data_IF_638401831765
#
_entry.id   IF_638401831765
#
_cell.length_a   1.000
_cell.length_b   1.000
_cell.length_c   1.000
_cell.angle_alpha   90.00
_cell.angle_beta   90.00
_cell.angle_gamma   90.00
#
_symmetry.space_group_name_H-M   'P 1'
#
loop_
_entity.id
_entity.type
_entity.pdbx_description
1 polymer ?
#
# COMPACT_ATOMS: atom_id res chain seq x y z
N UNK A 1 -2.70 -46.90 -22.17
CA UNK A 1 -1.94 -46.68 -20.83
C UNK A 1 -2.38 -45.78 -19.91
N UNK A 2 -2.15 -46.20 -18.50
CA UNK A 2 -2.54 -45.50 -17.59
C UNK A 2 -1.57 -44.29 -17.30
N UNK A 3 -0.55 -44.44 -17.57
CA UNK A 3 0.08 -43.39 -17.42
C UNK A 3 1.05 -42.16 -18.23
N UNK A 4 -0.07 -42.50 -19.87
CA UNK A 4 -0.28 -41.23 -20.69
C UNK A 4 -1.41 -40.89 -19.90
N UNK A 5 -2.46 -41.00 -19.51
CA UNK A 5 -3.32 -40.57 -19.18
C UNK A 5 -2.88 -39.40 -17.43
N UNK A 6 -2.57 -39.99 -16.68
CA UNK A 6 -1.51 -39.10 -15.90
C UNK A 6 -1.22 -38.36 -15.98
N UNK A 7 0.04 -38.40 -17.50
CA UNK A 7 0.84 -36.84 -17.45
C UNK A 7 -0.10 -35.92 -18.42
N UNK A 8 -1.10 -36.79 -18.88
CA UNK A 8 -1.96 -35.30 -19.56
C UNK A 8 -3.13 -34.82 -18.56
N UNK A 9 -3.70 -35.53 -17.66
CA UNK A 9 -4.52 -34.57 -16.50
C UNK A 9 -3.87 -33.66 -16.03
N UNK A 10 -2.17 -34.03 -15.99
CA UNK A 10 -1.21 -33.31 -14.70
C UNK A 10 -0.45 -32.14 -15.37
N UNK A 11 -0.61 -31.82 -17.20
CA UNK A 11 -0.34 -30.79 -17.81
C UNK A 11 -1.27 -30.09 -17.71
N UNK A 12 -2.77 -30.68 -18.44
CA UNK A 12 -3.94 -29.51 -18.41
C UNK A 12 -4.12 -29.05 -17.37
N UNK A 13 -3.83 -29.57 -15.73
CA UNK A 13 -4.18 -28.85 -14.47
C UNK A 13 -2.86 -27.82 -14.40
N UNK A 14 -1.85 -28.00 -14.96
CA UNK A 14 -0.66 -26.65 -14.92
C UNK A 14 -1.01 -25.82 -15.69
N UNK A 15 -1.05 -26.17 -16.75
CA UNK A 15 -1.64 -25.17 -17.83
C UNK A 15 -3.21 -24.26 -17.24
N UNK A 16 -4.01 -24.66 -16.69
CA UNK A 16 -5.32 -24.09 -16.27
C UNK A 16 -4.58 -22.96 -15.00
N UNK A 17 -4.24 -23.96 -14.26
CA UNK A 17 -3.42 -23.00 -12.97
C UNK A 17 -2.79 -22.12 -13.41
N UNK A 18 -1.94 -21.94 -14.51
CA UNK A 18 -1.11 -20.88 -14.81
C UNK A 18 -1.69 -19.69 -15.55
N UNK A 19 -2.87 -19.72 -16.46
CA UNK A 19 -3.78 -19.44 -16.82
C UNK A 19 -4.69 -18.43 -15.96
N UNK A 20 -5.32 -19.40 -15.05
CA UNK A 20 -6.19 -18.80 -13.68
C UNK A 20 -5.26 -17.64 -12.76
N UNK A 21 -3.70 -17.76 -13.00
CA UNK A 21 -3.30 -16.48 -12.47
C UNK A 21 -3.35 -14.98 -12.84
N UNK A 22 -4.11 -14.29 -11.87
CA UNK A 22 -4.35 -13.07 -12.79
C UNK A 22 -3.11 -12.12 -12.53
N UNK A 23 -1.82 -12.61 -13.44
CA UNK A 23 -0.85 -11.76 -14.05
C UNK A 23 -0.52 -9.95 -14.04
N UNK A 24 -1.99 -9.90 -14.27
CA UNK A 24 -2.12 -8.58 -15.04
C UNK A 24 -2.34 -7.42 -14.63
N UNK A 25 -3.13 -7.56 -12.67
CA UNK A 25 -3.74 -6.73 -12.05
C UNK A 25 -2.83 -5.65 -11.20
N UNK A 26 -1.78 -5.95 -11.11
CA UNK A 26 -0.45 -5.08 -10.53
C UNK A 26 -1.11 -3.69 -11.91
N UNK A 27 -0.99 -3.87 -12.72
CA UNK A 27 -0.79 -2.01 -13.93
C UNK A 27 -2.06 -1.61 -13.86
N UNK A 28 -3.17 -1.67 -13.18
CA UNK A 28 -4.71 -1.27 -13.34
C UNK A 28 -4.58 -0.27 -11.75
N UNK A 29 -3.86 -0.56 -10.39
CA UNK A 29 -4.31 0.51 -9.71
C UNK A 29 -3.18 1.46 -10.30
N UNK A 30 -3.61 2.49 -9.52
CA UNK A 30 -3.01 4.14 -9.88
C UNK A 30 -2.75 5.19 -8.99
N UNK A 31 -1.63 5.03 -8.34
CA UNK A 31 -1.60 6.42 -7.58
C UNK A 31 -0.69 7.78 -7.87
N UNK A 32 -1.61 8.45 -7.02
CA UNK A 32 -0.90 10.15 -7.37
C UNK A 32 0.76 10.00 -7.35
N UNK A 33 1.15 10.97 -8.56
CA UNK A 33 2.41 11.01 -8.35
C UNK A 33 3.32 11.78 -7.22
N UNK A 34 1.94 12.46 -6.67
CA UNK A 34 2.64 13.23 -5.00
C UNK A 34 1.90 12.77 -3.99
N UNK A 35 2.38 12.96 -2.95
CA UNK A 35 1.40 12.79 -1.59
C UNK A 35 2.00 14.54 -1.21
N UNK A 36 0.42 14.88 -0.14
CA UNK A 36 0.82 16.23 -0.18
C UNK A 36 0.12 16.03 1.75
N UNK A 37 0.86 16.97 2.55
CA UNK A 37 0.63 17.29 3.85
C UNK A 37 0.08 18.35 4.00
N UNK A 38 -1.26 18.30 4.69
CA UNK A 38 -2.25 19.30 4.55
C UNK A 38 -2.69 19.30 6.01
N UNK A 39 -3.61 20.57 6.67
CA UNK A 39 -4.44 20.76 7.81
C UNK A 39 -6.15 20.77 7.28
N UNK A 40 -6.65 19.29 8.26
CA UNK A 40 -7.93 18.64 8.59
C UNK A 40 -8.61 19.09 9.69
N UNK A 41 -9.70 19.91 9.50
CA UNK A 41 -10.07 19.86 10.85
C UNK A 41 -9.10 20.19 12.52
N UNK A 42 -7.69 21.09 12.31
CA UNK A 42 -6.75 21.24 13.05
C UNK A 42 -6.18 20.22 13.24
N UNK A 43 -6.20 19.30 12.60
CA UNK A 43 -5.18 17.98 12.51
C UNK A 43 -4.17 17.67 11.23
N UNK A 44 -2.93 17.46 11.46
CA UNK A 44 -2.36 17.59 10.11
C UNK A 44 -2.18 15.95 9.55
N UNK A 45 -2.05 16.03 8.49
CA UNK A 45 -2.58 14.51 7.28
C UNK A 45 -1.68 14.55 6.29
N UNK A 46 -1.12 13.36 6.02
CA UNK A 46 -0.09 12.94 4.91
C UNK A 46 -1.53 12.29 3.68
N UNK A 47 -1.48 12.68 2.95
CA UNK A 47 -3.16 12.72 2.55
C UNK A 47 -2.20 11.68 0.95
N UNK A 48 -2.36 11.08 0.00
CA UNK A 48 -2.27 10.47 -1.15
C UNK A 48 -3.37 9.68 -1.75
N UNK A 49 -3.66 9.66 -3.52
CA UNK A 49 -4.54 9.52 -3.89
C UNK A 49 -4.85 7.47 -4.77
N UNK A 50 -5.28 6.67 -4.72
CA UNK A 50 -5.21 5.82 -5.41
C UNK A 50 -6.79 5.49 -6.16
N UNK A 51 -6.51 4.52 -7.37
CA UNK A 51 -7.61 4.64 -8.04
C UNK A 51 -7.35 3.35 -8.97
N UNK A 52 -8.46 2.79 -9.67
CA UNK A 52 -8.49 1.85 -10.59
C UNK A 52 -8.93 1.95 -11.82
N UNK A 53 -8.29 1.30 -12.36
CA UNK A 53 -8.23 2.26 -14.16
C UNK A 53 -9.16 1.29 -14.73
N UNK A 54 -9.54 -0.16 -14.28
CA UNK A 54 -10.13 -0.91 -14.85
C UNK A 54 -12.34 -0.17 -14.32
N UNK A 55 -12.85 -0.89 -15.64
CA UNK A 55 -14.18 -1.10 -15.61
C UNK A 55 -14.63 -1.77 -14.55
N UNK A 56 -13.78 -2.93 -13.84
CA UNK A 56 -14.18 -3.65 -12.82
C UNK A 56 -14.11 -3.36 -11.71
N UNK A 57 -14.48 -4.13 -10.88
CA UNK A 57 -14.28 -3.68 -9.04
C UNK A 57 -13.56 -4.37 -8.38
N UNK A 58 -12.73 -3.57 -7.95
CA UNK A 58 -11.51 -4.55 -7.04
C UNK A 58 -12.59 -4.57 -5.57
N UNK A 59 -12.81 -5.98 -5.59
CA UNK A 59 -13.35 -6.37 -3.81
C UNK A 59 -12.39 -6.45 -3.26
N UNK A 60 -12.97 -6.47 -1.97
CA UNK A 60 -11.66 -6.71 -0.91
C UNK A 60 -10.74 -6.19 -0.78
N UNK A 61 -10.37 -5.01 -1.14
CA UNK A 61 -9.28 -3.67 -1.39
C UNK A 61 -8.31 -3.48 -0.13
N UNK A 62 -7.56 -3.95 0.49
CA UNK A 62 -6.87 -3.77 1.69
C UNK A 62 -5.46 -2.81 0.89
N UNK A 63 -5.53 -1.94 1.91
CA UNK A 63 -4.19 -1.30 1.35
C UNK A 63 -3.41 -0.63 3.05
N UNK A 64 -2.09 -0.46 2.45
CA UNK A 64 -1.78 -0.54 3.49
C UNK A 64 -0.02 0.30 3.53
N UNK A 65 0.39 1.35 3.89
CA UNK A 65 1.67 2.34 3.62
C UNK A 65 2.47 1.74 4.79
N UNK A 66 3.67 2.20 4.35
CA UNK A 66 5.15 1.89 5.25
C UNK A 66 6.28 3.31 4.94
N UNK A 67 6.61 3.40 5.87
CA UNK A 67 8.00 4.22 5.72
C UNK A 67 8.57 3.11 5.62
N UNK A 68 9.84 3.23 4.96
CA UNK A 68 11.17 2.93 4.85
C UNK A 68 12.66 3.81 4.93
N UNK A 69 13.23 3.58 6.41
CA UNK A 69 14.15 4.47 6.60
C UNK A 69 14.83 3.51 6.26
N UNK A 70 16.10 4.48 5.24
CA UNK A 70 17.45 3.92 4.24
C UNK A 70 18.46 3.63 5.77
N UNK A 71 18.94 4.34 6.80
CA UNK A 71 19.39 3.75 8.13
C UNK A 71 18.97 4.14 8.96
N UNK A 72 18.85 3.19 9.92
CA UNK A 72 18.29 3.22 11.74
C UNK A 72 19.33 3.13 12.47
N UNK A 73 19.49 3.65 13.66
CA UNK A 73 20.36 3.29 14.34
C UNK A 73 19.50 3.09 15.54
N UNK A 74 19.32 1.22 16.81
CA UNK A 74 18.20 1.42 17.96
C UNK A 74 19.29 2.17 18.67
N UNK A 75 18.36 2.08 19.68
CA UNK A 75 18.77 1.78 21.13
C UNK A 75 19.89 1.88 21.75
N UNK A 76 20.00 0.35 21.42
CA UNK A 76 21.43 -0.79 21.76
C UNK A 76 22.59 -0.47 20.70
N UNK A 77 22.89 0.40 19.60
CA UNK A 77 24.18 0.86 19.12
C UNK A 77 23.99 0.07 17.79
N UNK A 78 22.67 -1.02 17.70
CA UNK A 78 22.97 -1.47 16.18
C UNK A 78 22.15 -0.77 15.04
N UNK A 79 22.86 -0.81 14.13
CA UNK A 79 22.49 -0.08 12.78
C UNK A 79 22.07 -0.82 11.63
N UNK A 80 20.38 -0.23 11.38
CA UNK A 80 19.33 -1.18 10.75
C UNK A 80 19.28 -0.20 9.48
N UNK A 81 19.52 -1.66 8.14
CA UNK A 81 19.38 -1.20 6.77
C UNK A 81 17.98 -1.07 6.14
N UNK A 82 17.38 0.14 6.17
CA UNK A 82 15.71 -0.44 5.43
C UNK A 82 14.82 -0.50 6.89
N UNK A 83 15.20 0.02 7.90
CA UNK A 83 13.69 -0.23 8.50
C UNK A 83 12.41 0.40 8.17
N UNK A 84 11.31 -0.61 8.02
CA UNK A 84 10.31 -0.55 7.78
C UNK A 84 9.38 -0.47 8.58
N UNK A 85 8.74 0.16 8.94
CA UNK A 85 7.37 1.10 9.76
C UNK A 85 6.39 0.86 9.31
N UNK A 86 5.02 0.61 9.61
CA UNK A 86 3.71 0.69 9.14
C UNK A 86 2.93 1.81 9.49
N UNK A 87 2.15 2.70 8.64
CA UNK A 87 1.88 3.82 9.12
C UNK A 87 0.14 3.79 9.38
N UNK A 88 -0.70 4.34 10.25
CA UNK A 88 -1.56 4.02 10.43
C UNK A 88 -2.65 4.91 9.53
N UNK A 89 -3.21 4.36 8.21
CA UNK A 89 -4.30 4.88 7.26
C UNK A 89 -5.80 4.60 7.80
N UNK A 90 -6.41 5.95 6.88
CA UNK A 90 -7.29 5.48 7.11
C UNK A 90 -7.71 6.44 5.64
N UNK A 91 -9.02 6.36 5.58
CA UNK A 91 -9.65 6.86 3.96
C UNK A 91 -10.63 7.97 4.17
N UNK A 92 -10.96 8.90 2.72
CA UNK A 92 -12.03 9.60 2.97
C UNK A 92 -13.39 9.09 2.91
N UNK A 93 -13.52 7.77 2.96
CA UNK A 93 -14.75 7.03 3.90
C UNK A 93 -15.15 7.12 5.15
N UNK A 94 -14.60 7.04 5.80
CA UNK A 94 -13.91 6.66 7.47
C UNK A 94 -13.36 6.51 8.08
N UNK A 95 -12.93 7.89 8.88
CA UNK A 95 -11.58 8.32 9.24
C UNK A 95 -11.05 7.44 10.83
N UNK A 96 -12.43 6.54 10.87
CA UNK A 96 -12.18 5.40 12.17
C UNK A 96 -11.98 3.77 11.45
N UNK A 97 -12.67 4.01 10.33
CA UNK A 97 -12.27 2.70 9.67
C UNK A 97 -11.05 1.86 8.78
N UNK A 98 -11.05 0.83 9.33
CA UNK A 98 -9.75 -0.11 8.83
C UNK A 98 -9.27 -0.19 7.63
N UNK A 99 -8.08 -0.82 7.03
CA UNK A 99 -7.85 -0.46 5.52
C UNK A 99 -8.70 -0.88 4.36
N UNK A 100 -10.32 -1.77 4.58
CA UNK A 100 -10.63 -2.15 3.72
C UNK A 100 -11.70 -1.30 3.06
N UNK A 101 -11.37 -1.29 1.56
CA UNK A 101 -11.62 0.09 1.25
C UNK A 101 -12.29 0.05 -0.29
N UNK A 102 -12.93 -0.05 -0.93
CA UNK A 102 -14.03 -0.03 -2.25
C UNK A 102 -13.62 0.71 -2.92
N UNK A 103 -12.69 0.83 -4.18
CA UNK A 103 -11.63 1.35 -5.05
C UNK A 103 -12.52 1.46 -6.28
N UNK A 104 -14.04 2.11 -6.25
CA UNK A 104 -14.49 2.36 -7.11
C UNK A 104 -14.60 3.87 -8.01
N UNK A 105 -14.30 4.77 -7.40
CA UNK A 105 -13.60 5.61 -7.99
C UNK A 105 -12.00 6.06 -7.04
N UNK A 106 -12.00 6.88 -8.01
CA UNK A 106 -10.44 7.38 -7.04
C UNK A 106 -10.82 8.06 -5.77
N UNK A 107 -9.93 7.93 -4.76
CA UNK A 107 -10.04 7.58 -3.20
C UNK A 107 -9.08 8.62 -2.65
N UNK A 108 -9.26 9.23 -1.74
CA UNK A 108 -7.90 9.67 -0.71
C UNK A 108 -7.78 9.05 0.15
N UNK A 109 -6.33 8.57 0.19
CA UNK A 109 -5.66 7.62 1.54
C UNK A 109 -5.28 8.76 2.12
N UNK A 110 -5.42 8.79 3.72
CA UNK A 110 -5.06 9.64 4.60
C UNK A 110 -4.18 9.02 5.89
N UNK A 111 -3.11 9.15 6.21
CA UNK A 111 -2.29 9.13 7.27
C UNK A 111 -2.37 10.56 8.20
N UNK A 112 -2.99 10.02 9.18
CA UNK A 112 -2.98 11.41 10.61
C UNK A 112 -1.53 11.56 11.37
N UNK A 113 -0.94 12.46 11.33
CA UNK A 113 0.17 12.88 12.16
C UNK A 113 0.27 13.41 13.15
N UNK A 114 0.29 11.98 14.27
CA UNK A 114 -0.34 12.43 15.28
C UNK A 114 0.85 12.15 16.08
N UNK A 115 0.97 11.57 18.09
CA UNK A 115 2.28 11.43 18.64
C UNK A 115 2.80 10.47 18.16
N UNK A 116 2.35 9.45 18.12
CA UNK A 116 2.41 8.30 17.40
C UNK A 116 2.85 8.02 15.95
N UNK A 117 2.69 8.99 15.31
CA UNK A 117 3.22 8.75 13.75
C UNK A 117 4.77 9.25 13.99
N UNK A 118 5.31 8.79 12.43
CA UNK A 118 6.45 9.15 12.81
C UNK A 118 7.10 10.20 11.96
N UNK A 119 5.94 10.71 11.41
CA UNK A 119 5.99 12.71 11.11
C UNK A 119 6.07 13.39 11.98
N UNK A 120 5.79 12.80 13.05
CA UNK A 120 4.97 14.05 14.26
C UNK A 120 6.66 15.29 14.80
N UNK A 121 7.54 14.76 14.74
CA UNK A 121 9.05 15.53 14.44
C UNK A 121 9.43 15.89 13.29
N UNK A 122 9.09 15.83 12.63
CA UNK A 122 9.39 16.28 11.34
C UNK A 122 8.98 17.54 10.90
N UNK A 123 10.48 18.42 10.23
CA UNK A 123 9.97 19.66 9.55
C UNK A 123 9.72 19.64 8.25
N UNK A 124 9.37 20.59 7.76
CA UNK A 124 9.48 20.28 6.41
C UNK A 124 10.62 20.95 5.15
N UNK A 125 11.82 21.37 6.18
CA UNK A 125 13.20 21.21 5.64
C UNK A 125 13.74 19.91 5.76
N UNK A 126 13.60 18.94 7.28
CA UNK A 126 13.89 17.78 7.26
C UNK A 126 13.09 16.90 5.88
N UNK A 127 11.77 16.80 5.60
CA UNK A 127 11.86 16.43 4.68
C UNK A 127 12.27 16.29 3.43
N UNK A 128 12.52 17.43 2.61
CA UNK A 128 13.33 17.99 2.00
C UNK A 128 14.80 17.48 2.07
N UNK A 129 15.63 17.91 2.94
CA UNK A 129 16.52 17.03 2.88
C UNK A 129 17.33 15.70 3.34
N UNK A 130 16.21 15.09 3.36
CA UNK A 130 15.91 13.07 3.28
C UNK A 130 16.16 12.81 2.36
N UNK A 131 17.25 13.64 1.03
CA UNK A 131 16.97 12.77 -0.34
C UNK A 131 18.32 11.45 -0.79
#
# INVERSE_FOLDING_TARGET
SIIGVVISACMAGIVFAKLARPKLRSNTILFSKNAVITMRNGELYLLFRVGNMRKSHLIEAHLRAQIVYHQSSTVEGETMNYKHEELSICTQADWNSEDRTLIIWPIIIAHKIDEDSPFYAMTPKDILSSR
#
